data_IF_174899661520
#
_entry.id   IF_174899661520
#
_cell.length_a   1.000
_cell.length_b   1.000
_cell.length_c   1.000
_cell.angle_alpha   90.00
_cell.angle_beta   90.00
_cell.angle_gamma   90.00
#
_symmetry.space_group_name_H-M   'P 1'
#
loop_
_entity.id
_entity.type
_entity.pdbx_description
1 polymer ?
#
# COMPACT_ATOMS: atom_id res chain seq x y z
N UNK A 1 -19.63 16.61 9.14
CA UNK A 1 -18.15 15.44 9.30
C UNK A 1 -18.76 14.57 8.47
N UNK A 2 -18.23 14.30 6.81
CA UNK A 2 -18.86 13.67 5.92
C UNK A 2 -17.59 12.27 6.01
N UNK A 3 -18.22 11.18 6.47
CA UNK A 3 -17.59 9.91 6.46
C UNK A 3 -16.78 9.86 5.31
N UNK A 4 -15.03 9.82 5.03
CA UNK A 4 -14.84 9.03 4.21
C UNK A 4 -14.65 7.48 4.31
N UNK A 5 -15.52 7.32 2.98
CA UNK A 5 -15.33 5.98 3.35
C UNK A 5 -14.92 5.54 1.61
N UNK A 6 -13.33 5.06 1.51
CA UNK A 6 -12.85 4.37 0.33
C UNK A 6 -13.99 3.12 0.70
N UNK A 7 -14.57 2.80 -0.71
CA UNK A 7 -14.98 1.66 -0.90
C UNK A 7 -14.27 0.35 -0.69
N UNK A 8 -13.36 0.19 -0.17
CA UNK A 8 -12.71 -1.13 0.23
C UNK A 8 -13.54 -1.97 1.46
N UNK A 9 -14.15 -2.52 0.77
CA UNK A 9 -14.91 -3.47 1.81
C UNK A 9 -13.74 -4.53 2.20
N UNK A 10 -13.88 -5.10 3.68
CA UNK A 10 -13.18 -6.04 3.72
C UNK A 10 -13.34 -7.03 3.38
N UNK A 11 -12.28 -8.34 2.88
CA UNK A 11 -12.98 -9.29 2.68
C UNK A 11 -13.15 -10.31 3.60
N UNK A 12 -14.24 -11.04 3.64
CA UNK A 12 -14.17 -12.28 4.61
C UNK A 12 -12.95 -13.11 5.36
N UNK A 13 -13.15 -13.07 6.55
CA UNK A 13 -11.98 -13.29 7.35
C UNK A 13 -11.82 -15.12 6.32
N UNK A 14 -12.59 -15.72 6.21
CA UNK A 14 -12.29 -16.87 5.77
C UNK A 14 -11.45 -16.99 4.15
N UNK A 15 -12.06 -15.94 3.32
CA UNK A 15 -11.60 -15.60 1.98
C UNK A 15 -10.20 -15.19 2.32
N UNK A 16 -10.20 -14.41 3.04
CA UNK A 16 -8.54 -13.69 3.54
C UNK A 16 -7.09 -14.82 3.88
N UNK A 17 -8.02 -15.90 4.47
CA UNK A 17 -7.35 -16.81 4.98
C UNK A 17 -7.00 -18.24 4.04
N UNK A 18 -8.16 -18.14 2.90
CA UNK A 18 -8.16 -19.20 1.84
C UNK A 18 -6.97 -18.45 0.85
N UNK A 19 -7.19 -17.20 0.63
CA UNK A 19 -6.22 -16.42 -0.20
C UNK A 19 -4.40 -16.36 0.02
N UNK A 20 -4.75 -16.32 1.66
CA UNK A 20 -3.11 -16.44 2.18
C UNK A 20 -2.79 -17.81 1.75
N UNK A 21 -2.60 -19.00 1.76
CA UNK A 21 -2.22 -19.97 1.68
C UNK A 21 -2.32 -20.03 0.17
N UNK A 22 -2.41 -19.04 -0.79
CA UNK A 22 -1.94 -19.25 -2.43
C UNK A 22 -1.54 -17.80 -3.22
N UNK A 23 -1.35 -17.13 -2.37
CA UNK A 23 -1.18 -15.38 -2.34
C UNK A 23 0.11 -15.92 -3.01
N UNK A 24 1.13 -16.18 -2.51
CA UNK A 24 2.74 -16.43 -3.13
C UNK A 24 2.96 -17.01 -4.36
N UNK A 25 2.06 -18.11 -4.54
CA UNK A 25 1.59 -18.99 -5.78
C UNK A 25 0.95 -18.37 -6.95
N UNK A 26 -0.11 -17.45 -6.79
CA UNK A 26 -0.50 -16.74 -7.55
C UNK A 26 0.17 -15.42 -8.16
N UNK A 27 1.22 -14.76 -7.05
CA UNK A 27 2.24 -14.32 -7.49
C UNK A 27 3.05 -14.33 -8.48
N UNK A 28 3.69 -15.64 -8.00
CA UNK A 28 4.71 -16.03 -9.16
C UNK A 28 3.93 -16.40 -10.22
N UNK A 29 3.45 -17.14 -10.07
CA UNK A 29 2.38 -17.80 -11.48
C UNK A 29 2.06 -16.20 -12.08
N UNK A 30 1.81 -15.07 -11.73
CA UNK A 30 1.45 -13.55 -12.51
C UNK A 30 2.75 -12.96 -12.44
N UNK A 31 4.01 -12.99 -12.07
CA UNK A 31 5.62 -12.66 -12.06
C UNK A 31 5.55 -13.49 -13.82
N UNK A 32 5.66 -14.66 -13.68
CA UNK A 32 5.84 -15.50 -14.82
C UNK A 32 5.23 -15.22 -16.03
N UNK A 33 3.80 -15.26 -15.62
CA UNK A 33 3.10 -14.69 -17.56
C UNK A 33 3.63 -13.19 -17.51
N UNK A 34 4.27 -12.32 -16.87
CA UNK A 34 4.63 -10.98 -17.24
C UNK A 34 6.23 -11.00 -17.97
N UNK A 35 6.73 -11.95 -17.71
CA UNK A 35 7.66 -12.21 -17.73
C UNK A 35 7.74 -13.07 -19.65
N UNK A 36 6.69 -14.08 -19.77
CA UNK A 36 6.42 -14.62 -21.10
C UNK A 36 5.51 -13.80 -22.10
N UNK A 37 5.74 -12.20 -21.74
CA UNK A 37 5.21 -11.21 -22.51
C UNK A 37 3.20 -10.45 -22.35
N UNK A 38 3.43 -11.03 -21.18
CA UNK A 38 1.90 -10.69 -21.01
C UNK A 38 1.84 -9.07 -20.84
N UNK A 39 0.71 -8.21 -21.18
CA UNK A 39 0.36 -7.12 -21.12
C UNK A 39 -0.33 -6.74 -19.64
N UNK A 40 -0.03 -5.53 -19.10
CA UNK A 40 -0.49 -4.99 -17.72
C UNK A 40 -2.21 -4.89 -18.36
N UNK A 41 -2.65 -4.55 -19.09
CA UNK A 41 -4.22 -4.34 -19.68
C UNK A 41 -5.01 -5.79 -19.43
N UNK A 42 -4.11 -7.04 -19.61
CA UNK A 42 -4.71 -8.61 -19.22
C UNK A 42 -4.59 -8.94 -18.10
N UNK A 43 -3.92 -7.70 -17.22
CA UNK A 43 -3.41 -8.37 -15.74
C UNK A 43 -4.76 -8.46 -14.94
N UNK A 44 -5.80 -8.14 -15.06
CA UNK A 44 -6.77 -8.59 -14.23
C UNK A 44 -7.74 -9.75 -14.66
N UNK A 45 -7.55 -10.33 -16.36
CA UNK A 45 -8.12 -11.46 -16.63
C UNK A 45 -7.30 -12.23 -15.95
N UNK A 46 -5.79 -12.72 -16.14
CA UNK A 46 -4.82 -13.24 -15.91
C UNK A 46 -5.16 -13.65 -14.14
N UNK A 47 -5.16 -12.37 -13.55
CA UNK A 47 -4.76 -12.83 -12.11
C UNK A 47 -6.13 -13.39 -11.81
N UNK A 48 -7.83 -12.89 -12.39
CA UNK A 48 -8.75 -13.88 -12.25
C UNK A 48 -8.87 -15.24 -12.68
N UNK A 49 -8.38 -15.41 -13.46
CA UNK A 49 -8.38 -16.73 -13.75
C UNK A 49 -7.14 -17.73 -12.44
N UNK A 50 -6.53 -17.11 -12.34
CA UNK A 50 -5.14 -17.91 -11.26
C UNK A 50 -6.49 -17.95 -9.95
N UNK A 51 -7.04 -16.89 -9.58
CA UNK A 51 -7.88 -16.73 -8.54
C UNK A 51 -8.67 -17.85 -8.48
N UNK A 52 -9.43 -18.05 -9.41
CA UNK A 52 -10.42 -19.06 -9.53
C UNK A 52 -9.61 -20.99 -9.54
N UNK A 53 -8.95 -20.43 -10.00
CA UNK A 53 -7.94 -21.86 -10.03
C UNK A 53 -7.64 -22.10 -8.28
N UNK A 54 -7.16 -21.33 -7.92
CA UNK A 54 -6.91 -21.21 -6.45
C UNK A 54 -8.05 -21.34 -5.91
N UNK A 55 -8.70 -20.71 -5.39
CA UNK A 55 -9.88 -20.43 -4.66
C UNK A 55 -11.13 -21.23 -4.63
N UNK A 56 -11.38 -21.46 -6.49
CA UNK A 56 -12.85 -22.28 -6.47
C UNK A 56 -13.71 -21.27 -5.90
N UNK A 57 -14.79 -22.60 -5.86
CA UNK A 57 -16.19 -21.30 -5.33
C UNK A 57 -16.00 -20.86 -4.00
N UNK A 58 -14.89 -20.62 -3.18
CA UNK A 58 -14.37 -20.10 -2.49
C UNK A 58 -14.90 -18.22 -2.12
N UNK A 59 -14.29 -17.69 -3.53
CA UNK A 59 -14.85 -16.53 -4.17
C UNK A 59 -15.93 -15.51 -4.25
N UNK A 60 -16.71 -16.60 -4.94
CA UNK A 60 -18.05 -16.08 -4.89
C UNK A 60 -18.34 -14.86 -5.07
N UNK A 61 -19.29 -14.36 -4.65
CA UNK A 61 -19.39 -12.63 -5.48
C UNK A 61 -18.63 -11.89 -5.09
N UNK A 62 -17.69 -12.18 -4.34
CA UNK A 62 -16.85 -11.12 -3.76
C UNK A 62 -15.01 -11.58 -5.15
N UNK A 63 -15.28 -12.09 -5.73
CA UNK A 63 -14.06 -12.57 -7.24
C UNK A 63 -13.83 -11.22 -7.18
N UNK A 64 -14.57 -10.31 -8.20
CA UNK A 64 -14.49 -9.53 -9.12
C UNK A 64 -13.81 -8.01 -8.10
N UNK A 65 -14.10 -8.07 -6.52
CA UNK A 65 -13.14 -7.19 -5.94
C UNK A 65 -11.68 -7.73 -5.39
N UNK A 66 -12.29 -9.11 -5.34
CA UNK A 66 -10.71 -9.36 -5.01
C UNK A 66 -9.72 -9.84 -6.10
N UNK A 67 -10.01 -9.90 -7.41
CA UNK A 67 -9.45 -9.63 -8.19
C UNK A 67 -8.60 -7.60 -8.44
N UNK A 68 -9.43 -6.76 -8.06
CA UNK A 68 -9.02 -5.46 -8.73
C UNK A 68 -7.85 -5.72 -7.31
N UNK A 69 -8.51 -5.90 -6.51
CA UNK A 69 -7.36 -5.83 -5.02
C UNK A 69 -5.97 -6.07 -4.73
N UNK A 70 -6.62 -7.84 -5.58
CA UNK A 70 -4.74 -8.26 -5.65
C UNK A 70 -4.13 -7.77 -7.09
N UNK A 71 -4.94 -7.35 -8.15
CA UNK A 71 -3.87 -6.80 -9.59
C UNK A 71 -3.63 -5.58 -8.50
N UNK A 72 -4.27 -4.54 -7.93
CA UNK A 72 -3.75 -3.41 -7.36
C UNK A 72 -2.15 -3.78 -6.42
N UNK A 73 -2.88 -4.68 -5.69
CA UNK A 73 -1.13 -5.37 -4.42
C UNK A 73 0.02 -5.83 -5.39
N UNK A 74 -0.40 -6.58 -6.59
CA UNK A 74 0.79 -7.43 -8.00
C UNK A 74 1.46 -6.22 -8.54
N UNK A 75 0.46 -4.74 -8.64
CA UNK A 75 1.00 -4.17 -9.61
C UNK A 75 1.82 -2.88 -9.33
N UNK A 76 1.55 -2.37 -7.52
CA UNK A 76 1.49 -1.41 -6.95
C UNK A 76 1.73 -1.71 -5.20
N UNK A 77 1.37 -0.60 -4.79
CA UNK A 77 0.77 -0.65 -3.22
C UNK A 77 -0.28 -0.85 -2.79
N UNK A 78 -0.96 -1.36 -3.39
CA UNK A 78 -2.76 -2.41 -3.61
C UNK A 78 -3.57 -1.05 -3.14
N UNK A 79 -4.36 -1.09 -1.82
CA UNK A 79 -5.18 0.45 -1.86
C UNK A 79 -4.68 1.52 -1.14
N UNK A 80 -3.37 1.40 -0.75
CA UNK A 80 -2.65 1.80 -0.16
C UNK A 80 -2.33 3.57 -1.06
N UNK A 81 -2.51 3.52 -2.13
CA UNK A 81 -2.04 4.14 -3.23
C UNK A 81 -3.25 5.48 -3.09
N UNK A 82 -4.68 4.44 -3.21
CA UNK A 82 -5.94 5.28 -3.18
C UNK A 82 -5.74 6.57 -2.10
N UNK A 83 -5.86 5.76 -0.71
CA UNK A 83 -5.14 6.35 0.14
C UNK A 83 -4.65 7.30 0.23
N UNK A 84 -3.35 7.55 -0.50
CA UNK A 84 -2.14 8.64 -0.29
C UNK A 84 -2.65 9.63 -1.29
N UNK A 85 -3.37 9.37 -2.29
CA UNK A 85 -4.28 10.41 -3.08
C UNK A 85 -5.53 11.01 -2.23
N UNK A 86 -5.70 10.69 -0.82
CA UNK A 86 -6.55 11.73 -0.50
C UNK A 86 -6.44 12.71 0.11
N UNK A 87 -6.47 13.79 -0.04
CA UNK A 87 -5.96 15.01 0.24
C UNK A 87 -5.72 15.02 1.95
N UNK A 88 -6.56 14.50 2.98
CA UNK A 88 -6.85 14.97 4.27
C UNK A 88 -5.88 13.88 4.60
N UNK A 89 -5.35 12.46 3.71
CA UNK A 89 -4.27 11.44 4.68
C UNK A 89 -2.65 12.03 4.51
N UNK A 90 -2.04 12.16 5.71
CA UNK A 90 -0.55 12.54 5.55
C UNK A 90 -0.28 11.30 5.92
N UNK A 91 -0.57 10.33 6.46
CA UNK A 91 0.43 9.62 7.12
C UNK A 91 -0.58 7.82 7.04
N UNK A 92 0.11 6.79 6.27
CA UNK A 92 -0.70 5.14 6.13
C UNK A 92 0.80 4.27 6.91
N UNK A 93 0.08 3.80 7.47
CA UNK A 93 0.38 2.37 8.09
C UNK A 93 -0.08 1.36 8.15
N UNK A 94 0.46 0.31 7.18
CA UNK A 94 0.20 -1.13 7.20
C UNK A 94 0.80 -2.16 8.10
N UNK A 95 0.08 -2.30 9.18
CA UNK A 95 0.11 -3.65 10.06
C UNK A 95 0.55 -5.07 9.28
N UNK A 96 1.49 -6.09 10.16
CA UNK A 96 1.66 -7.51 9.43
C UNK A 96 1.07 -8.20 9.16
N UNK A 97 -0.29 -8.21 9.73
CA UNK A 97 -1.92 -8.73 9.41
C UNK A 97 -2.82 -7.99 7.79
N UNK A 98 -2.01 -7.41 7.64
CA UNK A 98 -2.76 -6.10 6.23
C UNK A 98 -3.27 -5.66 7.00
N UNK A 99 -3.97 -5.02 7.74
CA UNK A 99 -4.65 -3.74 8.82
C UNK A 99 -4.03 -2.81 8.35
N UNK A 100 -4.81 -1.49 8.01
CA UNK A 100 -4.33 -0.39 7.40
C UNK A 100 -5.20 0.35 8.53
N UNK A 101 -4.09 1.34 9.03
CA UNK A 101 -4.61 2.76 9.42
C UNK A 101 -3.98 4.01 8.83
N UNK A 102 -4.96 5.18 8.81
CA UNK A 102 -4.42 5.89 8.05
C UNK A 102 -4.35 7.37 9.24
N UNK A 103 -3.76 8.32 8.89
CA UNK A 103 -3.51 9.65 10.11
C UNK A 103 -3.75 10.67 9.29
N UNK A 104 -4.37 11.71 9.81
CA UNK A 104 -4.35 12.84 8.65
C UNK A 104 -2.91 14.11 8.81
N UNK A 105 -2.83 14.93 8.62
CA UNK A 105 -1.68 15.66 8.75
C UNK A 105 -1.12 16.50 9.89
N UNK A 106 -1.91 16.24 10.67
CA UNK A 106 -1.93 16.77 12.39
C UNK A 106 -1.46 15.47 13.40
N UNK A 107 -1.96 14.35 12.78
CA UNK A 107 -1.34 12.95 13.00
C UNK A 107 -2.61 12.14 13.79
N UNK A 108 -4.19 12.61 13.72
CA UNK A 108 -4.92 12.58 14.16
C UNK A 108 -5.28 11.02 13.33
N UNK A 109 -6.20 9.65 13.48
CA UNK A 109 -5.95 8.74 13.54
C UNK A 109 -7.49 9.06 12.49
N UNK A 110 -7.45 8.59 11.15
CA UNK A 110 -8.59 8.77 10.68
C UNK A 110 -9.74 7.26 10.11
N UNK A 111 -10.75 7.43 10.66
CA UNK A 111 -11.79 6.49 10.23
C UNK A 111 -11.90 5.66 9.09
N UNK A 112 -10.78 5.07 9.13
CA UNK A 112 -10.98 4.06 7.91
C UNK A 112 -10.98 2.66 8.15
N UNK A 113 -11.96 1.76 7.17
CA UNK A 113 -11.71 -0.07 7.15
C UNK A 113 -11.22 0.11 6.03
N UNK A 114 -9.98 -0.24 5.90
CA UNK A 114 -9.50 -0.80 5.10
C UNK A 114 -8.02 -2.13 5.22
N UNK A 115 -7.83 -3.00 4.53
CA UNK A 115 -6.68 -3.64 4.45
C UNK A 115 -5.91 -4.38 3.42
N UNK A 116 -5.36 -4.95 3.24
CA UNK A 116 -4.26 -5.22 2.08
C UNK A 116 -5.23 -7.04 2.10
N UNK A 117 -5.20 -7.91 1.14
CA UNK A 117 -6.05 -8.54 0.53
C UNK A 117 -5.39 -10.19 1.48
N UNK A 118 -4.74 -10.08 2.10
CA UNK A 118 -4.14 -11.23 3.06
C UNK A 118 -2.66 -10.34 3.62
N UNK A 119 -2.21 -10.67 4.77
CA UNK A 119 -1.04 -10.96 4.91
C UNK A 119 0.67 -10.65 4.44
N UNK A 120 0.47 -11.95 3.99
CA UNK A 120 1.33 -12.07 2.40
C UNK A 120 1.33 -10.95 1.26
N UNK A 121 0.41 -10.27 1.31
CA UNK A 121 0.48 -9.03 0.29
C UNK A 121 1.26 -7.92 0.58
N UNK A 122 1.32 -7.70 2.12
CA UNK A 122 2.36 -6.93 2.71
C UNK A 122 3.88 -7.27 2.42
N UNK A 123 4.24 -8.89 2.68
CA UNK A 123 5.32 -9.22 2.59
C UNK A 123 5.72 -8.72 0.71
N UNK A 124 4.54 -9.28 0.08
CA UNK A 124 5.04 -8.55 -1.34
C UNK A 124 4.95 -6.77 -1.75
N UNK A 125 4.03 -5.86 -0.81
CA UNK A 125 4.20 -4.65 -1.25
C UNK A 125 5.95 -4.12 -0.35
N UNK A 126 6.58 -4.97 0.40
CA UNK A 126 7.65 -4.66 1.42
C UNK A 126 8.57 -4.82 -0.08
N UNK A 127 8.87 -6.32 -0.75
CA UNK A 127 9.64 -6.34 -1.29
C UNK A 127 10.19 -5.54 -2.47
N UNK A 128 8.83 -4.67 -3.46
CA UNK A 128 9.11 -3.96 -4.44
C UNK A 128 9.71 -2.43 -3.57
N UNK A 129 9.15 -1.92 -2.36
CA UNK A 129 10.07 -1.11 -1.62
C UNK A 129 10.93 -1.52 -1.64
N UNK A 130 11.96 -2.53 -0.84
CA UNK A 130 13.35 -2.77 -0.98
C UNK A 130 13.81 -2.96 -2.29
N UNK A 131 13.69 -3.29 -3.30
CA UNK A 131 14.26 -3.38 -4.63
C UNK A 131 14.25 -1.85 -4.91
N UNK A 132 13.46 -1.19 -4.88
CA UNK A 132 13.05 0.31 -5.08
C UNK A 132 14.20 1.13 -4.44
N UNK A 133 14.65 0.57 -2.87
CA UNK A 133 15.19 1.33 -1.91
C UNK A 133 17.01 0.64 -2.73
N UNK A 134 16.78 -0.25 -3.37
CA UNK A 134 18.43 -0.82 -4.03
C UNK A 134 18.67 -2.00 -2.36
N UNK A 135 17.97 -1.75 -1.88
CA UNK A 135 18.37 -2.59 0.05
C UNK A 135 18.16 -3.93 -0.56
N UNK A 136 18.82 -5.09 0.20
CA UNK A 136 18.35 -6.56 0.27
C UNK A 136 18.68 -7.12 1.23
N UNK A 137 18.68 -6.51 2.49
CA UNK A 137 18.47 -7.47 3.62
C UNK A 137 18.77 -6.88 4.97
N UNK A 138 18.10 -5.25 4.91
CA UNK A 138 18.74 -4.74 6.23
C UNK A 138 16.91 -4.70 7.18
N UNK A 139 16.90 -4.70 8.87
CA UNK A 139 16.22 -4.95 9.20
C UNK A 139 15.22 -3.52 9.03
N UNK A 140 15.60 -2.26 8.70
CA UNK A 140 14.60 -1.53 8.07
C UNK A 140 15.32 -1.04 6.69
N UNK A 141 14.45 0.12 5.96
CA UNK A 141 14.65 0.18 4.71
C UNK A 141 13.56 1.17 4.75
N UNK A 142 14.24 2.29 3.26
CA UNK A 142 13.48 3.25 3.22
C UNK A 142 13.40 3.66 1.70
N UNK A 143 12.09 3.88 1.14
CA UNK A 143 12.53 4.38 -0.39
C UNK A 143 11.54 5.36 -0.66
N UNK A 144 11.93 6.43 -1.71
CA UNK A 144 10.63 7.78 -1.90
C UNK A 144 10.59 7.29 -3.54
N UNK A 145 9.06 7.23 -3.26
CA UNK A 145 7.79 6.50 -4.22
C UNK A 145 8.12 8.13 -5.51
N UNK A 146 7.62 7.48 -6.60
CA UNK A 146 7.56 8.93 -7.54
C UNK A 146 6.96 9.92 -7.33
N UNK A 147 5.87 10.07 -6.31
CA UNK A 147 5.02 11.18 -5.99
C UNK A 147 5.54 11.73 -4.93
N UNK A 148 7.05 11.60 -4.43
CA UNK A 148 7.93 11.82 -3.28
C UNK A 148 7.19 11.15 -1.74
N UNK A 149 6.59 10.77 -1.92
CA UNK A 149 6.21 9.51 -0.43
C UNK A 149 7.14 8.58 0.18
N UNK A 150 7.10 8.96 1.34
CA UNK A 150 8.71 8.20 1.85
C UNK A 150 7.85 6.69 2.40
N UNK A 151 7.83 5.97 1.94
CA UNK A 151 8.04 4.14 2.19
C UNK A 151 9.11 3.71 3.11
N UNK A 152 8.71 3.50 4.14
CA UNK A 152 9.13 2.40 5.25
C UNK A 152 8.92 0.75 5.05
N UNK A 153 9.86 0.16 5.36
CA UNK A 153 9.48 -1.24 5.58
C UNK A 153 10.46 -1.40 7.12
N UNK A 154 9.51 -1.76 8.15
CA UNK A 154 10.82 -2.55 9.08
C UNK A 154 10.08 -3.86 9.10
N UNK A 155 11.28 -4.53 8.91
CA UNK A 155 11.72 -6.21 8.95
C UNK A 155 11.72 -6.80 10.53
N UNK A 156 12.20 -7.82 10.38
CA UNK A 156 12.70 -8.60 11.67
C UNK A 156 14.05 -8.10 12.35
N UNK A 157 14.77 -6.94 13.23
CA UNK A 157 13.21 -7.85 14.62
C UNK A 157 12.46 -6.58 14.77
N UNK A 158 12.13 -5.85 14.36
CA UNK A 158 10.79 -4.47 14.59
C UNK A 158 9.49 -5.05 13.78
N UNK A 159 9.67 -5.83 13.65
CA UNK A 159 8.56 -6.66 13.07
C UNK A 159 8.15 -8.08 13.27
N UNK A 160 7.65 -8.68 12.86
CA UNK A 160 7.12 -10.18 13.44
C UNK A 160 7.73 -10.83 12.21
N UNK A 161 7.36 -11.94 11.37
CA UNK A 161 7.90 -12.80 9.88
C UNK A 161 7.46 -12.23 9.10
N UNK A 162 6.56 -10.89 8.86
CA UNK A 162 5.79 -10.28 8.14
C UNK A 162 5.85 -8.74 8.07
N UNK A 163 6.64 -8.20 7.37
CA UNK A 163 7.18 -6.98 7.37
C UNK A 163 5.84 -5.97 7.98
N UNK A 164 6.15 -4.75 8.74
CA UNK A 164 5.11 -3.15 8.78
C UNK A 164 5.86 -2.44 7.93
N UNK A 165 4.54 -1.62 6.91
CA UNK A 165 5.08 -0.41 6.43
C UNK A 165 4.61 1.21 6.93
N UNK A 166 4.89 1.12 6.10
CA UNK A 166 4.50 3.16 6.71
C UNK A 166 5.10 3.85 5.66
N UNK A 167 4.04 4.92 5.27
CA UNK A 167 4.08 5.49 3.64
C UNK A 167 3.83 7.00 4.64
N UNK A 168 4.80 8.25 4.33
CA UNK A 168 4.64 9.17 5.06
C UNK A 168 4.80 10.03 3.50
N UNK A 169 3.40 11.07 2.98
CA UNK A 169 3.79 11.87 2.06
C UNK A 169 4.31 13.23 2.32
N UNK A 170 4.95 13.72 1.48
CA UNK A 170 5.84 15.01 1.52
C UNK A 170 4.31 16.17 1.63
N UNK A 171 4.63 16.95 2.80
CA UNK A 171 4.17 17.90 3.20
C UNK A 171 3.90 19.30 1.89
N UNK A 172 2.80 18.76 1.33
CA UNK A 172 2.83 19.71 0.06
C UNK A 172 2.70 20.76 -0.44
N UNK A 173 2.27 21.63 1.13
CA UNK A 173 2.71 23.48 1.39
C UNK A 173 3.98 23.58 0.28
N UNK A 174 3.71 24.10 -0.64
CA UNK A 174 5.22 25.30 -0.75
C UNK A 174 4.49 26.79 0.08
N UNK A 175 5.21 26.24 1.21
CA UNK A 175 5.30 27.65 2.01
C UNK A 175 5.85 29.16 1.29
N UNK A 176 5.51 29.48 0.52
CA UNK A 176 6.09 30.93 -0.02
C UNK A 176 6.77 31.66 1.45
N UNK A 177 7.93 32.21 0.87
CA UNK A 177 9.22 33.30 1.45
C UNK A 177 8.12 34.24 2.18
N UNK A 178 7.12 34.61 1.93
CA UNK A 178 6.15 35.14 2.38
C UNK A 178 5.42 35.23 4.03
N UNK A 179 4.73 33.65 3.82
CA UNK A 179 4.05 32.92 4.62
C UNK A 179 5.38 32.59 5.10
N UNK A 180 6.12 32.06 5.34
CA UNK A 180 7.38 31.67 6.26
C UNK A 180 7.72 33.34 7.42
N UNK A 181 7.24 34.42 6.37
CA UNK A 181 8.13 35.32 7.17
C UNK A 181 6.69 36.02 8.13
N UNK A 182 5.63 35.43 7.43
CA UNK A 182 4.56 35.60 8.37
C UNK A 182 4.31 35.00 9.67
N UNK A 183 4.52 33.75 9.68
CA UNK A 183 4.55 32.62 10.57
C UNK A 183 5.79 32.41 11.28
N UNK A 184 6.89 33.98 11.29
CA UNK A 184 7.78 33.96 12.38
C UNK A 184 9.45 32.81 11.85
N UNK A 185 9.05 31.84 10.74
CA UNK A 185 9.70 30.51 10.54
C UNK A 185 11.06 30.99 10.04
N UNK A 186 10.70 32.24 8.96
CA UNK A 186 12.17 33.34 8.40
C UNK A 186 11.97 34.83 8.92
N UNK A 187 12.97 35.73 9.10
CA UNK A 187 12.99 36.63 9.38
C UNK A 187 13.45 37.68 8.58
N UNK A 188 13.06 39.10 7.79
CA UNK A 188 12.69 39.53 6.89
C UNK A 188 14.04 39.76 5.97
N UNK A 189 15.24 39.87 7.45
CA UNK A 189 17.13 39.65 7.09
C UNK A 189 17.36 38.53 6.21
N UNK A 190 16.57 37.60 6.32
CA UNK A 190 17.26 36.13 6.00
C UNK A 190 16.47 35.92 4.91
N UNK A 191 16.02 36.66 4.04
CA UNK A 191 15.34 36.74 3.12
C UNK A 191 15.98 37.94 1.92
N UNK A 192 16.30 38.55 2.42
CA UNK A 192 17.02 39.83 1.28
C UNK A 192 18.62 39.23 1.21
#
# INVERSE_FOLDING_TARGET
>A
ATAFAPSVSRLETKLASALESHYDDVAAAFDQWLEEGGKPEGARGQIGSLLIDALGDAAGDQLDELVDQVVAELNYIGVVASLLEEPRVGEVFVAPSGRIQAFDWAGNRLDINASLSCPAACGRVAERILDAAGNTGDSFAEARLQDGTLARVFMVPYAAEIPALRFVRPFQTSMSLAKLQDTGVVTAAQVA
#
